data_IF_556163640938
#
_entry.id   IF_556163640938
#
_cell.length_a   1.000
_cell.length_b   1.000
_cell.length_c   1.000
_cell.angle_alpha   90.00
_cell.angle_beta   90.00
_cell.angle_gamma   90.00
#
_symmetry.space_group_name_H-M   'P 1'
#
loop_
_entity.id
_entity.type
_entity.pdbx_description
1 polymer ?
#
# COMPACT_ATOMS: atom_id res chain seq x y z
N UNK A 1 32.91 30.15 18.30
CA UNK A 1 31.58 31.22 17.89
C UNK A 1 30.77 30.02 17.15
N UNK A 2 30.00 29.76 18.08
CA UNK A 2 28.57 29.49 17.50
C UNK A 2 27.41 30.24 17.28
N UNK A 3 26.90 30.19 16.47
CA UNK A 3 25.79 31.19 15.85
C UNK A 3 24.80 31.14 16.75
N UNK A 4 24.08 32.17 16.74
CA UNK A 4 22.85 32.27 17.60
C UNK A 4 21.40 31.37 17.40
N UNK A 5 20.57 30.93 18.19
CA UNK A 5 19.61 30.04 17.74
C UNK A 5 18.64 31.23 16.50
N UNK A 6 18.94 32.38 16.36
CA UNK A 6 17.88 33.14 15.46
C UNK A 6 18.52 33.33 14.26
N UNK A 7 19.83 33.32 14.51
CA UNK A 7 20.67 33.28 13.25
C UNK A 7 20.60 32.30 12.31
N UNK A 8 19.99 30.65 12.71
CA UNK A 8 19.72 29.54 12.14
C UNK A 8 19.18 29.57 11.57
N UNK A 9 18.03 30.09 11.99
CA UNK A 9 16.59 30.36 11.84
C UNK A 9 16.15 31.46 10.49
N UNK A 10 17.18 32.61 10.33
CA UNK A 10 16.93 33.22 8.87
C UNK A 10 17.98 32.69 7.92
N UNK A 11 18.53 31.68 8.38
CA UNK A 11 19.54 31.06 7.34
C UNK A 11 19.13 29.96 6.97
N UNK A 12 17.95 29.09 7.19
CA UNK A 12 17.48 27.92 6.81
C UNK A 12 16.06 28.61 6.04
N UNK A 13 16.10 28.23 4.74
CA UNK A 13 15.00 28.56 3.42
C UNK A 13 14.22 28.07 4.14
N UNK A 14 12.73 28.81 3.90
CA UNK A 14 11.42 28.29 3.89
C UNK A 14 11.33 26.94 3.49
N UNK A 15 11.67 27.01 2.07
CA UNK A 15 11.10 26.07 0.89
C UNK A 15 11.91 24.48 1.49
N UNK A 16 12.49 24.49 2.46
CA UNK A 16 13.26 23.39 2.88
C UNK A 16 11.86 22.33 3.78
N UNK A 17 11.48 22.78 4.98
CA UNK A 17 10.23 22.69 5.37
C UNK A 17 8.87 22.63 4.68
N UNK A 18 8.61 22.97 3.27
CA UNK A 18 7.49 23.23 2.49
C UNK A 18 8.03 21.96 1.74
N UNK A 19 8.83 21.46 1.47
CA UNK A 19 9.46 20.01 0.43
C UNK A 19 8.94 18.61 1.44
N UNK A 20 9.27 18.90 2.80
CA UNK A 20 9.01 17.86 3.91
C UNK A 20 7.44 17.31 3.76
N UNK A 21 6.80 18.19 3.97
CA UNK A 21 4.99 18.23 3.98
C UNK A 21 4.25 17.76 2.80
N UNK A 22 5.19 17.79 1.36
CA UNK A 22 3.64 17.29 0.34
C UNK A 22 4.04 15.88 -0.33
N UNK A 23 5.64 15.56 -0.21
CA UNK A 23 5.78 14.23 -0.85
C UNK A 23 4.88 13.05 0.26
N UNK A 24 4.94 13.30 1.51
CA UNK A 24 4.52 12.00 2.31
C UNK A 24 3.00 11.78 2.34
N UNK A 25 2.41 13.26 1.79
CA UNK A 25 0.80 12.95 2.32
C UNK A 25 0.10 12.02 0.64
N UNK A 26 0.50 11.80 -0.24
CA UNK A 26 0.33 11.41 -1.55
C UNK A 26 0.17 9.64 -1.60
N UNK A 27 1.09 9.52 -0.81
CA UNK A 27 1.58 8.21 -0.39
C UNK A 27 0.46 7.31 0.49
N UNK A 28 0.28 8.14 1.73
CA UNK A 28 -0.56 7.87 2.87
C UNK A 28 -1.82 7.46 2.27
N UNK A 29 -2.82 8.08 1.34
CA UNK A 29 -4.03 7.90 0.75
C UNK A 29 -4.29 6.81 -0.33
N UNK A 30 -3.30 6.76 -0.88
CA UNK A 30 -3.46 5.31 -1.88
C UNK A 30 -3.63 3.54 -0.60
N UNK A 31 -2.51 3.74 0.24
CA UNK A 31 -3.29 2.80 1.46
C UNK A 31 -4.52 2.63 1.65
N UNK A 32 -5.08 3.31 2.40
CA UNK A 32 -6.77 3.13 2.80
C UNK A 32 -7.46 2.76 1.83
N UNK A 33 -7.36 3.42 0.55
CA UNK A 33 -8.27 3.31 -0.63
C UNK A 33 -8.27 1.82 -1.22
N UNK A 34 -6.83 1.10 -1.10
CA UNK A 34 -6.73 -0.20 -1.51
C UNK A 34 -7.05 -1.15 -0.73
N UNK A 35 -6.91 -0.85 1.11
CA UNK A 35 -7.67 -1.89 2.39
C UNK A 35 -9.36 -1.69 1.66
N UNK A 36 -9.80 -0.80 1.21
CA UNK A 36 -11.35 -0.32 0.97
C UNK A 36 -11.49 -1.03 -0.25
N UNK A 37 -11.43 -1.12 -0.94
CA UNK A 37 -11.25 -2.44 -2.58
C UNK A 37 -10.90 -3.15 -2.28
N UNK A 38 -10.21 -3.99 -1.44
CA UNK A 38 -9.85 -4.95 -0.85
C UNK A 38 -10.90 -5.72 0.14
N UNK A 39 -11.18 -4.78 0.86
CA UNK A 39 -12.29 -5.27 1.75
C UNK A 39 -14.19 -5.66 1.07
N UNK A 40 -14.06 -4.52 0.01
CA UNK A 40 -15.12 -5.07 -0.54
C UNK A 40 -15.30 -5.94 -1.55
N UNK A 41 -14.09 -6.57 -2.11
CA UNK A 41 -13.90 -7.40 -2.95
C UNK A 41 -13.56 -8.96 -2.02
N UNK A 42 -13.28 -8.74 -0.97
CA UNK A 42 -13.12 -10.13 -0.32
C UNK A 42 -14.10 -10.97 0.21
N UNK A 43 -15.28 -10.48 0.21
CA UNK A 43 -16.00 -11.18 0.21
C UNK A 43 -17.16 -12.04 -0.47
N UNK A 44 -16.58 -11.61 -2.41
CA UNK A 44 -16.49 -12.17 -3.71
C UNK A 44 -15.17 -13.74 -3.83
N UNK A 45 -14.27 -12.99 -3.17
CA UNK A 45 -13.14 -13.99 -3.07
C UNK A 45 -13.14 -15.13 -2.11
N UNK A 46 -13.77 -14.91 -1.30
CA UNK A 46 -14.27 -15.84 0.07
C UNK A 46 -15.40 -17.02 -0.40
N UNK A 47 -16.54 -16.02 -1.29
CA UNK A 47 -17.38 -17.05 -1.80
C UNK A 47 -17.00 -18.22 -3.09
N UNK A 48 -16.31 -17.52 -3.93
CA UNK A 48 -16.07 -17.64 -5.39
C UNK A 48 -14.73 -18.98 -4.42
N UNK A 49 -13.91 -18.63 -4.14
CA UNK A 49 -12.68 -20.25 -3.50
C UNK A 49 -13.42 -20.97 -2.47
N UNK A 50 -14.36 -20.87 -1.24
CA UNK A 50 -15.17 -21.45 -0.72
C UNK A 50 -15.32 -22.64 -1.65
N UNK A 51 -16.37 -21.90 -2.36
CA UNK A 51 -17.61 -22.64 -3.49
C UNK A 51 -16.46 -23.33 -4.44
N UNK A 52 -15.59 -23.18 -4.90
CA UNK A 52 -14.75 -23.81 -6.02
C UNK A 52 -13.53 -24.65 -5.87
N UNK A 53 -12.41 -24.23 -5.05
CA UNK A 53 -11.60 -24.51 -4.38
C UNK A 53 -12.01 -26.02 -3.49
N UNK A 54 -13.01 -26.44 -3.01
CA UNK A 54 -13.55 -27.41 -2.48
C UNK A 54 -13.89 -28.92 -3.14
N UNK A 55 -14.84 -27.72 -4.46
CA UNK A 55 -15.60 -28.55 -5.46
C UNK A 55 -14.77 -29.18 -6.41
N UNK A 56 -13.28 -28.73 -6.60
CA UNK A 56 -13.14 -29.12 -7.51
C UNK A 56 -11.39 -30.06 -7.09
N UNK A 57 -11.07 -29.62 -5.96
CA UNK A 57 -9.36 -29.97 -5.71
C UNK A 57 -9.70 -31.43 -3.97
N UNK A 58 -11.19 -30.96 -3.34
CA UNK A 58 -11.36 -31.57 -2.27
C UNK A 58 -10.46 -31.06 -0.96
N UNK A 59 -9.67 -29.91 -1.17
CA UNK A 59 -9.41 -29.02 0.14
C UNK A 59 -10.36 -28.17 1.14
N UNK A 60 -9.69 -27.66 2.05
CA UNK A 60 -10.48 -27.44 3.13
C UNK A 60 -10.29 -26.01 2.95
N UNK A 61 -11.35 -25.77 3.27
CA UNK A 61 -12.50 -23.91 3.18
C UNK A 61 -11.90 -23.16 3.62
N UNK A 62 -11.17 -21.88 2.75
CA UNK A 62 -10.65 -20.57 3.44
C UNK A 62 -11.48 -20.07 4.53
N UNK A 63 -10.95 -19.75 5.35
CA UNK A 63 -11.22 -18.70 6.89
C UNK A 63 -11.31 -17.19 6.23
N UNK A 64 -12.00 -16.27 6.86
CA UNK A 64 -12.34 -14.60 6.31
C UNK A 64 -10.61 -13.97 6.40
N UNK A 65 -9.87 -14.59 7.43
CA UNK A 65 -8.70 -14.15 7.74
C UNK A 65 -7.57 -14.64 6.89
N UNK A 66 -7.60 -16.01 6.60
CA UNK A 66 -7.11 -16.58 5.40
C UNK A 66 -6.93 -15.82 4.08
N UNK A 67 -8.61 -15.41 3.69
CA UNK A 67 -8.82 -14.98 2.46
C UNK A 67 -7.92 -13.76 2.64
N UNK A 68 -8.08 -12.78 3.67
CA UNK A 68 -7.53 -11.61 3.51
C UNK A 68 -5.77 -11.51 2.97
N UNK A 69 -5.37 -12.77 4.29
CA UNK A 69 -3.98 -13.11 3.56
C UNK A 69 -3.71 -13.75 2.12
N UNK A 70 -4.55 -14.42 1.94
CA UNK A 70 -4.60 -14.89 -0.02
C UNK A 70 -4.14 -13.45 -0.28
N UNK A 71 -5.25 -12.29 -0.31
CA UNK A 71 -5.20 -11.60 -1.08
C UNK A 71 -4.23 -10.45 -1.43
N UNK A 72 -3.60 -10.58 -0.11
CA UNK A 72 -2.23 -9.71 0.44
C UNK A 72 -1.19 -10.21 0.02
N UNK A 73 -1.07 -11.75 -0.24
CA UNK A 73 -0.05 -12.96 -0.70
C UNK A 73 0.16 -12.97 -2.46
N UNK A 74 -1.34 -12.89 -3.00
CA UNK A 74 -1.67 -12.66 -4.05
C UNK A 74 -1.23 -11.09 -4.60
N UNK A 75 -1.23 -10.26 -3.89
CA UNK A 75 -0.31 -9.21 -4.52
C UNK A 75 0.65 -8.53 -4.07
N UNK A 76 1.58 -9.45 -2.93
CA UNK A 76 3.10 -9.44 -3.22
C UNK A 76 3.77 -10.06 -4.28
N UNK A 77 2.94 -11.35 -4.71
CA UNK A 77 3.45 -12.54 -5.75
C UNK A 77 3.67 -11.44 -6.88
N UNK A 78 2.79 -10.99 -7.19
CA UNK A 78 2.09 -10.16 -8.94
C UNK A 78 2.78 -8.71 -8.62
N UNK A 79 2.85 -7.90 -7.77
CA UNK A 79 3.58 -7.09 -7.58
C UNK A 79 5.00 -6.81 -7.71
N UNK A 80 5.23 -7.46 -9.06
CA UNK A 80 6.92 -6.72 -9.45
C UNK A 80 6.84 -6.49 -10.29
N UNK A 81 5.97 -4.70 -10.54
CA UNK A 81 5.97 -3.90 -11.57
C UNK A 81 7.87 -3.48 -11.68
N UNK A 82 8.66 -4.01 -12.79
CA UNK A 82 9.44 -3.33 -13.08
C UNK A 82 9.45 -2.05 -13.63
N UNK A 83 10.04 -1.04 -13.24
CA UNK A 83 10.14 0.41 -13.47
C UNK A 83 10.29 0.66 -15.17
N UNK A 84 9.66 1.08 -15.85
CA UNK A 84 10.06 1.18 -17.09
C UNK A 84 10.63 2.31 -17.32
N UNK A 85 11.68 2.57 -17.56
CA UNK A 85 12.24 3.92 -18.26
C UNK A 85 11.93 3.99 -19.45
N UNK A 86 11.54 4.86 -19.40
CA UNK A 86 10.55 5.76 -20.66
C UNK A 86 11.77 6.66 -20.88
N UNK A 87 12.44 6.02 -21.73
CA UNK A 87 13.82 7.04 -22.58
C UNK A 87 12.81 7.66 -23.35
N UNK A 88 12.72 8.92 -23.34
CA UNK A 88 12.48 10.46 -24.51
C UNK A 88 13.19 11.55 -24.11
#
# INVERSE_FOLDING_TARGET
MTPSPSEIENTIPNWAFETLKVSTIKSLIRIPVLILISILWSPLVFMLWNWLMPTMFDIQKVSWLQAIGLTILARLLFTYEYPVKSNG
#
